data_IF_346817141617
#
_entry.id   IF_346817141617
#
_cell.length_a   1.000
_cell.length_b   1.000
_cell.length_c   1.000
_cell.angle_alpha   90.00
_cell.angle_beta   90.00
_cell.angle_gamma   90.00
#
_symmetry.space_group_name_H-M   'P 1'
#
loop_
_entity.id
_entity.type
_entity.pdbx_description
1 polymer ?
#
# COMPACT_ATOMS: atom_id res chain seq x y z
N UNK A 1 11.49 15.63 -13.39
CA UNK A 1 10.80 15.72 -11.80
C UNK A 1 10.14 13.79 -11.90
N UNK A 2 10.96 13.95 -10.71
CA UNK A 2 10.64 12.51 -10.41
C UNK A 2 9.53 12.16 -9.54
N UNK A 3 8.74 11.13 -10.24
CA UNK A 3 7.43 10.45 -9.68
C UNK A 3 7.86 9.72 -7.96
N UNK A 4 6.72 10.08 -7.12
CA UNK A 4 6.68 8.82 -6.35
C UNK A 4 5.91 7.92 -6.29
N UNK A 5 6.38 6.81 -6.20
CA UNK A 5 5.69 5.39 -5.64
C UNK A 5 5.84 5.17 -4.14
N UNK A 6 4.64 4.55 -3.91
CA UNK A 6 4.17 3.98 -2.60
C UNK A 6 4.34 2.04 -2.98
N UNK A 7 5.28 1.37 -2.01
CA UNK A 7 5.48 0.29 -2.23
C UNK A 7 4.32 -0.32 -0.97
N UNK A 8 4.06 -1.34 -1.62
CA UNK A 8 3.15 -2.50 -0.58
C UNK A 8 3.66 -3.87 -0.87
N UNK A 9 3.13 -4.65 0.50
CA UNK A 9 3.61 -5.71 1.04
C UNK A 9 3.01 -6.48 0.02
N UNK A 10 3.07 -7.64 -1.10
CA UNK A 10 2.37 -8.86 -1.38
C UNK A 10 1.21 -9.05 -1.54
N UNK A 11 1.34 -9.75 0.08
CA UNK A 11 -0.09 -10.26 0.62
C UNK A 11 -0.42 -9.99 1.51
N UNK A 12 -0.58 -8.83 2.39
CA UNK A 12 -0.77 -8.21 3.50
C UNK A 12 -1.35 -7.08 2.73
N UNK A 13 -0.88 -6.67 1.68
CA UNK A 13 -1.06 -4.95 0.94
C UNK A 13 -0.68 -3.79 1.95
N UNK A 14 -0.36 -4.00 2.91
CA UNK A 14 0.50 -2.88 3.83
C UNK A 14 1.32 -2.34 3.09
N UNK A 15 1.23 -0.98 2.92
CA UNK A 15 2.25 0.23 2.43
C UNK A 15 3.72 0.09 3.78
N UNK A 16 4.69 -0.48 2.87
CA UNK A 16 5.67 -0.48 3.28
C UNK A 16 6.97 0.59 3.87
N UNK A 17 6.76 1.35 2.42
CA UNK A 17 7.28 2.52 1.87
C UNK A 17 7.48 3.29 0.68
N UNK A 18 8.04 4.25 0.65
CA UNK A 18 8.45 5.18 -0.47
C UNK A 18 9.60 5.71 -0.58
N UNK A 19 9.43 5.35 -2.35
CA UNK A 19 10.53 5.84 -3.22
C UNK A 19 10.63 6.90 -3.99
N UNK A 20 11.04 7.06 -5.27
CA UNK A 20 11.18 8.25 -6.42
C UNK A 20 11.43 6.92 -7.18
N UNK A 21 10.35 6.66 -8.34
CA UNK A 21 10.64 6.26 -9.36
C UNK A 21 11.71 6.70 -10.68
N UNK A 22 12.49 5.75 -11.05
CA UNK A 22 13.19 5.66 -12.09
C UNK A 22 13.02 5.94 -13.82
N UNK A 23 12.81 7.26 -14.02
CA UNK A 23 12.31 7.60 -15.18
C UNK A 23 13.49 6.19 -16.45
N UNK A 24 12.52 5.80 -17.30
CA UNK A 24 13.58 5.09 -18.57
C UNK A 24 14.22 6.08 -19.47
N UNK A 25 15.51 5.07 -19.11
CA UNK A 25 16.74 6.02 -19.92
C UNK A 25 16.18 5.97 -21.58
N UNK A 26 15.17 4.80 -22.06
CA UNK A 26 15.06 5.03 -23.03
C UNK A 26 13.36 5.73 -24.07
N UNK A 27 12.67 5.96 -22.87
CA UNK A 27 11.32 6.31 -22.92
C UNK A 27 11.19 7.31 -21.95
N UNK A 28 11.00 8.69 -22.69
CA UNK A 28 10.98 9.71 -21.68
C UNK A 28 9.58 10.26 -21.24
N UNK A 29 9.64 10.51 -19.94
CA UNK A 29 8.43 10.11 -19.39
C UNK A 29 7.38 9.07 -18.91
N UNK A 30 8.52 8.25 -19.30
CA UNK A 30 8.14 6.62 -18.54
C UNK A 30 8.37 6.22 -17.40
N UNK A 31 8.08 5.66 -16.23
CA UNK A 31 8.91 5.70 -15.11
C UNK A 31 8.71 3.87 -14.31
N UNK A 32 9.68 3.69 -13.87
CA UNK A 32 10.03 2.12 -13.98
C UNK A 32 9.05 1.99 -12.55
N UNK A 33 7.93 1.29 -12.55
CA UNK A 33 7.12 0.99 -11.59
C UNK A 33 7.19 -0.51 -10.71
N UNK A 34 7.98 -0.93 -9.63
CA UNK A 34 8.08 -2.16 -9.58
C UNK A 34 6.34 -2.73 -9.01
N UNK A 35 6.44 -4.57 -9.58
CA UNK A 35 5.07 -5.25 -9.54
C UNK A 35 4.19 -5.01 -8.18
N UNK A 36 5.00 -4.31 -6.98
CA UNK A 36 4.21 -4.58 -5.89
C UNK A 36 4.06 -2.70 -5.57
N UNK A 37 4.22 -1.82 -6.49
CA UNK A 37 4.44 -0.62 -5.98
C UNK A 37 3.49 0.19 -6.39
N UNK A 38 2.64 1.56 -6.14
CA UNK A 38 2.09 2.51 -6.90
C UNK A 38 2.39 3.96 -6.77
N UNK A 39 1.86 4.66 -8.49
CA UNK A 39 1.74 5.87 -8.25
C UNK A 39 0.48 6.88 -7.69
N UNK A 40 -0.42 5.48 -7.49
CA UNK A 40 -1.45 5.91 -6.68
C UNK A 40 -1.51 6.71 -5.18
N UNK A 41 -2.13 8.08 -4.93
CA UNK A 41 -1.76 9.08 -3.80
C UNK A 41 -1.89 8.10 -2.85
N UNK A 42 -1.48 8.02 -1.22
CA UNK A 42 -1.30 7.61 -0.34
C UNK A 42 -1.51 8.50 0.24
N UNK A 43 -2.71 8.70 0.90
CA UNK A 43 -3.87 9.93 1.90
C UNK A 43 -2.57 9.85 3.07
N UNK A 44 -2.55 11.08 3.89
CA UNK A 44 -2.14 11.32 5.20
C UNK A 44 -2.56 10.50 6.20
N UNK A 45 -2.16 9.95 7.09
CA UNK A 45 -2.80 8.68 8.11
C UNK A 45 -1.78 8.78 9.26
N UNK A 46 -1.91 8.39 10.65
CA UNK A 46 -1.45 8.44 11.69
C UNK A 46 -1.00 6.91 11.71
N UNK A 47 0.39 6.46 11.58
CA UNK A 47 1.25 5.19 11.69
C UNK A 47 0.98 4.92 13.16
N UNK A 48 0.80 5.65 13.97
CA UNK A 48 0.74 4.47 15.38
C UNK A 48 -0.73 4.30 15.61
N UNK A 49 -1.43 4.53 15.08
CA UNK A 49 -3.11 3.97 15.35
C UNK A 49 -3.99 3.35 13.96
N UNK A 50 -3.05 3.33 12.86
CA UNK A 50 -3.66 2.91 11.73
C UNK A 50 -2.66 2.38 10.80
N UNK A 51 -3.11 1.59 9.90
CA UNK A 51 -2.35 0.88 8.68
C UNK A 51 -2.81 1.23 7.42
N UNK A 52 -2.09 1.76 6.25
CA UNK A 52 -2.77 1.48 4.99
C UNK A 52 -2.61 0.40 4.07
N UNK A 53 -3.63 0.25 3.71
CA UNK A 53 -3.98 -1.34 2.36
C UNK A 53 -3.92 -0.75 1.10
N UNK A 54 -2.83 -1.29 0.48
CA UNK A 54 -3.60 -1.31 -1.28
C UNK A 54 -4.51 -2.03 -1.59
N UNK A 55 -5.24 -1.51 -2.03
CA UNK A 55 -6.59 -2.24 -3.01
C UNK A 55 -6.41 -1.65 -4.15
N UNK A 56 -5.67 -2.80 -5.10
CA UNK A 56 -5.41 -2.74 -6.76
C UNK A 56 -6.86 -2.82 -7.42
N UNK A 57 -7.12 -2.43 -8.54
CA UNK A 57 -8.48 -2.47 -8.81
C UNK A 57 -7.77 -3.70 -10.11
N UNK A 58 -8.76 -4.41 -10.32
CA UNK A 58 -8.94 -5.47 -11.22
C UNK A 58 -9.35 -5.20 -13.07
N UNK A 59 -8.72 -5.94 -13.69
CA UNK A 59 -9.85 -6.07 -15.28
C UNK A 59 -10.73 -7.26 -14.77
N UNK A 60 -11.56 -7.05 -15.75
CA UNK A 60 -12.69 -8.23 -15.81
C UNK A 60 -11.91 -9.75 -15.50
N UNK A 61 -11.14 -9.89 -16.46
CA UNK A 61 -10.47 -10.95 -16.67
C UNK A 61 -10.11 -11.42 -14.92
N UNK A 62 -9.80 -10.63 -13.73
CA UNK A 62 -9.34 -10.80 -12.11
C UNK A 62 -7.77 -10.78 -12.59
N UNK A 63 -7.52 -9.91 -13.32
CA UNK A 63 -5.83 -9.80 -13.20
C UNK A 63 -5.87 -8.14 -12.84
N UNK A 64 -4.90 -8.09 -11.60
CA UNK A 64 -4.87 -6.51 -11.28
C UNK A 64 -4.26 -6.14 -12.15
N UNK A 65 -4.95 -4.92 -12.40
CA UNK A 65 -3.96 -3.46 -12.88
C UNK A 65 -2.73 -2.90 -12.79
N UNK A 66 -1.99 -3.03 -13.33
CA UNK A 66 -0.55 -2.35 -12.58
C UNK A 66 -0.74 -0.92 -12.04
N UNK A 67 -1.28 0.03 -12.68
CA UNK A 67 -2.10 1.28 -11.99
C UNK A 67 -3.25 1.28 -11.80
N UNK A 68 -3.67 2.31 -10.86
CA UNK A 68 -5.26 2.12 -10.82
C UNK A 68 -5.86 1.39 -9.82
N UNK A 69 -5.72 1.81 -8.22
CA UNK A 69 -6.17 1.49 -7.29
C UNK A 69 -6.55 2.39 -6.08
N UNK A 70 -6.69 1.89 -4.99
CA UNK A 70 -7.02 2.79 -3.96
C UNK A 70 -6.12 2.80 -2.45
N UNK A 71 -5.94 3.47 -1.48
CA UNK A 71 -5.33 3.20 -0.32
C UNK A 71 -6.54 3.11 0.82
N UNK A 72 -6.94 2.06 1.68
CA UNK A 72 -8.06 1.99 2.34
C UNK A 72 -7.14 1.91 3.50
N UNK A 73 -7.30 3.04 4.35
CA UNK A 73 -6.96 3.56 6.14
C UNK A 73 -7.72 2.64 6.59
N UNK A 74 -7.06 1.93 7.35
CA UNK A 74 -7.40 1.21 8.76
C UNK A 74 -7.31 1.02 9.83
N UNK A 75 -7.90 1.54 11.18
CA UNK A 75 -7.72 1.19 12.66
C UNK A 75 -6.76 0.33 13.14
N UNK A 76 -5.54 0.34 13.67
CA UNK A 76 -5.29 -1.31 14.19
C UNK A 76 -5.90 -1.84 15.18
N UNK A 77 -6.39 -2.69 15.32
CA UNK A 77 -6.79 -3.40 16.58
C UNK A 77 -5.95 -2.97 17.78
N UNK A 78 -7.09 -2.81 18.69
CA UNK A 78 -6.26 -2.65 20.03
C UNK A 78 -5.56 -3.58 20.81
N UNK A 79 -4.63 -3.96 21.18
CA UNK A 79 -4.89 -5.41 21.69
C UNK A 79 -5.97 -5.56 22.42
N UNK A 80 -6.43 -6.86 22.16
CA UNK A 80 -7.11 -7.19 23.38
C UNK A 80 -6.55 -7.93 24.67
N UNK A 81 -6.72 -7.00 25.58
CA UNK A 81 -6.63 -7.43 27.09
C UNK A 81 -7.11 -8.95 27.22
N UNK A 82 -6.20 -9.96 27.09
CA UNK A 82 -7.32 -11.32 27.56
C UNK A 82 -7.32 -11.43 29.05
N UNK A 83 -8.77 -11.25 29.18
CA UNK A 83 -9.27 -11.05 30.83
C UNK A 83 -8.64 -11.82 31.56
N UNK A 84 -7.72 -11.36 32.54
CA UNK A 84 -7.46 -12.89 33.45
C UNK A 84 -8.49 -12.84 34.40
N UNK A 85 -9.53 -13.96 34.41
CA UNK A 85 -10.46 -14.33 35.05
C UNK A 85 -10.16 -15.86 35.09
N UNK A 86 -9.08 -16.33 36.08
CA UNK A 86 -10.23 -17.36 36.81
C UNK A 86 -9.19 -17.97 37.98
N UNK A 87 -9.26 -17.60 38.97
CA UNK A 87 -9.37 -17.79 40.51
C UNK A 87 -10.35 -19.18 40.64
N UNK A 88 -9.38 -19.98 41.17
CA UNK A 88 -10.00 -21.22 42.37
C UNK A 88 -8.81 -21.45 42.94
#
# INVERSE_FOLDING_TARGET
MSKKIHHYHPVTKEHIGSSEAEESPLEPGVYHVPANATLDALPDYDKATHVALYRPEYYVTGIAKEQGGAWHIVALAEPTTEEQGQGA
#
